data_IF_014477819725
#
_entry.id   IF_014477819725
#
_cell.length_a   1.000
_cell.length_b   1.000
_cell.length_c   1.000
_cell.angle_alpha   90.00
_cell.angle_beta   90.00
_cell.angle_gamma   90.00
#
_symmetry.space_group_name_H-M   'P 1'
#
loop_
_entity.id
_entity.type
_entity.pdbx_description
1 polymer ?
#
# COMPACT_ATOMS: atom_id res chain seq x y z
N UNK A 1 -12.28 -1.35 18.88
CA UNK A 1 -11.31 -1.41 18.58
C UNK A 1 -10.78 -1.29 17.16
N UNK A 2 -10.83 -0.02 16.54
CA UNK A 2 -10.84 0.14 15.08
C UNK A 2 -9.02 -0.22 14.44
N UNK A 3 -8.49 -1.42 13.86
CA UNK A 3 -7.56 -1.04 13.16
C UNK A 3 -6.90 -0.46 11.79
N UNK A 4 -6.31 0.63 12.07
CA UNK A 4 -6.02 1.51 10.97
C UNK A 4 -4.78 0.77 9.94
N UNK A 5 -4.66 0.89 8.60
CA UNK A 5 -3.88 0.33 8.01
C UNK A 5 -3.60 1.47 6.71
N UNK A 6 -2.41 1.77 7.10
CA UNK A 6 -1.93 3.04 6.40
C UNK A 6 -0.77 2.41 5.02
N UNK A 7 -1.45 2.96 4.14
CA UNK A 7 -0.68 2.17 2.82
C UNK A 7 0.54 3.42 2.14
N UNK A 8 1.51 2.85 1.80
CA UNK A 8 2.63 3.62 1.23
C UNK A 8 3.45 2.81 0.37
N UNK A 9 2.94 2.00 -0.03
CA UNK A 9 3.20 0.92 -1.08
C UNK A 9 4.09 0.30 -1.33
N UNK A 10 4.80 0.02 -1.87
CA UNK A 10 5.69 -1.47 -2.08
C UNK A 10 5.82 -2.37 -3.08
N UNK A 11 6.45 -3.55 -2.99
CA UNK A 11 5.65 -4.25 -4.07
C UNK A 11 4.59 -5.19 -3.92
N UNK A 12 3.91 -5.20 -2.89
CA UNK A 12 2.72 -5.49 -2.70
C UNK A 12 1.50 -4.76 -4.00
N UNK A 13 2.10 -3.42 -4.33
CA UNK A 13 1.35 -2.63 -4.74
C UNK A 13 1.67 -2.22 -6.13
N UNK A 14 2.46 -3.09 -6.82
CA UNK A 14 3.05 -3.02 -8.13
C UNK A 14 2.19 -3.90 -9.02
N UNK A 15 2.04 -3.89 -10.56
CA UNK A 15 1.53 -4.20 -11.01
C UNK A 15 2.36 -4.39 -12.19
N UNK A 16 2.29 -5.37 -12.80
CA UNK A 16 3.60 -5.74 -14.42
C UNK A 16 2.63 -5.36 -15.47
N UNK A 17 3.14 -4.53 -16.17
CA UNK A 17 2.82 -4.20 -17.36
C UNK A 17 3.24 -5.14 -18.37
N UNK A 18 2.36 -6.06 -19.21
CA UNK A 18 2.74 -6.73 -19.48
C UNK A 18 3.30 -6.81 -21.18
N UNK A 19 3.06 -5.74 -21.55
CA UNK A 19 3.62 -5.03 -22.80
C UNK A 19 4.76 -3.97 -22.90
N UNK A 20 4.95 -3.43 -21.89
CA UNK A 20 6.53 -3.06 -21.75
C UNK A 20 7.38 -3.68 -20.81
N UNK A 21 7.25 -4.36 -20.18
CA UNK A 21 8.19 -5.79 -18.80
C UNK A 21 8.22 -4.62 -17.66
N UNK A 22 7.26 -3.48 -17.23
CA UNK A 22 7.64 -2.25 -16.57
C UNK A 22 6.67 -2.86 -15.04
N UNK A 23 7.21 -2.51 -14.33
CA UNK A 23 6.49 -2.50 -12.61
C UNK A 23 6.02 -1.04 -12.33
N UNK A 24 4.54 -1.05 -12.33
CA UNK A 24 3.97 0.15 -12.21
C UNK A 24 3.21 0.35 -10.79
N UNK A 25 3.26 1.73 -10.12
CA UNK A 25 1.92 1.67 -9.42
C UNK A 25 0.86 1.67 -9.44
N UNK A 26 -0.39 1.65 -8.87
CA UNK A 26 -1.49 1.94 -9.11
C UNK A 26 -2.87 1.94 -8.39
N UNK A 27 -2.97 1.09 -7.74
CA UNK A 27 -3.93 1.07 -6.88
C UNK A 27 -3.58 -0.17 -5.29
N UNK A 28 -4.03 0.31 -4.58
CA UNK A 28 -3.53 -0.70 -3.61
C UNK A 28 -4.33 -2.08 -3.58
N UNK A 29 -3.71 -3.21 -3.40
CA UNK A 29 -4.45 -4.90 -3.62
C UNK A 29 -4.94 -5.39 -2.15
N UNK A 30 -4.37 -4.30 -1.17
CA UNK A 30 -4.74 -4.46 0.28
C UNK A 30 -6.19 -5.37 0.45
N UNK A 31 -7.20 -4.52 0.37
CA UNK A 31 -8.81 -4.89 0.45
C UNK A 31 -8.60 -6.74 0.11
N UNK A 32 -8.40 -6.81 -1.26
CA UNK A 32 -8.27 -8.16 -1.83
C UNK A 32 -7.90 -8.68 -0.89
N UNK A 33 -6.30 -8.64 -0.61
CA UNK A 33 -5.57 -9.42 -0.36
C UNK A 33 -6.31 -10.11 1.32
N UNK A 34 -6.89 -8.90 1.95
CA UNK A 34 -7.30 -9.09 3.53
C UNK A 34 -8.55 -10.08 2.94
N UNK A 35 -9.19 -10.18 2.25
CA UNK A 35 -10.66 -10.58 1.58
C UNK A 35 -10.34 -12.08 1.54
N UNK A 36 -9.24 -12.44 0.44
CA UNK A 36 -8.89 -13.55 0.18
C UNK A 36 -8.49 -14.25 1.39
N UNK A 37 -7.92 -13.82 2.17
CA UNK A 37 -6.86 -14.39 3.14
C UNK A 37 -8.31 -14.58 4.34
N UNK A 38 -9.30 -14.49 4.35
CA UNK A 38 -10.16 -14.70 5.00
C UNK A 38 -10.25 -13.84 6.36
N UNK A 39 -9.91 -12.58 6.21
CA UNK A 39 -9.68 -11.85 7.74
C UNK A 39 -11.03 -11.08 8.01
N UNK A 40 -11.46 -11.57 9.23
CA UNK A 40 -12.25 -11.04 9.87
C UNK A 40 -12.64 -9.35 10.54
N UNK A 41 -11.31 -9.08 10.95
CA UNK A 41 -10.51 -7.96 11.25
C UNK A 41 -11.40 -6.79 10.81
N UNK A 42 -11.62 -5.61 11.60
CA UNK A 42 -12.61 -4.63 11.05
C UNK A 42 -11.49 -3.57 10.70
N UNK A 43 -11.05 -3.34 9.41
CA UNK A 43 -10.24 -2.31 9.34
C UNK A 43 -10.63 -1.47 8.46
N UNK A 44 -9.78 -0.18 8.56
CA UNK A 44 -9.90 0.94 7.97
C UNK A 44 -8.74 1.04 7.48
N UNK A 45 -8.92 1.28 5.41
CA UNK A 45 -7.40 1.38 4.82
C UNK A 45 -7.24 2.95 4.08
N UNK A 46 -6.01 3.24 4.62
CA UNK A 46 -5.90 4.33 3.96
C UNK A 46 -4.47 4.79 2.95
N UNK A 47 -4.49 4.91 1.84
CA UNK A 47 -3.11 5.46 1.07
C UNK A 47 -2.83 6.45 1.70
N UNK A 48 -1.73 6.72 2.06
CA UNK A 48 -1.38 7.95 2.23
C UNK A 48 -0.11 8.34 0.85
N UNK A 49 0.51 6.96 0.60
CA UNK A 49 1.48 7.22 -0.68
C UNK A 49 2.05 5.89 -1.62
N UNK A 50 2.04 6.15 -2.71
CA UNK A 50 2.34 5.54 -3.40
C UNK A 50 3.98 4.85 -3.77
N UNK A 51 5.37 4.21 -3.01
CA UNK A 51 6.80 4.68 -3.26
C UNK A 51 7.19 3.31 -3.17
N UNK A 52 8.48 3.18 -3.79
CA UNK A 52 8.99 1.93 -3.37
C UNK A 52 10.00 2.30 -2.13
N UNK A 53 9.90 1.15 -1.19
CA UNK A 53 10.39 1.45 0.47
C UNK A 53 12.11 2.18 0.23
N UNK A 54 12.71 1.81 -1.07
CA UNK A 54 14.14 2.26 -1.50
C UNK A 54 14.73 3.34 -1.32
N UNK A 55 12.91 4.01 -2.23
CA UNK A 55 13.34 5.34 -2.64
C UNK A 55 12.50 6.53 -1.22
N UNK A 56 11.94 6.24 -0.42
CA UNK A 56 11.54 7.02 1.11
C UNK A 56 12.27 7.89 1.84
N UNK A 57 11.98 8.88 1.59
CA UNK A 57 12.49 10.12 2.33
C UNK A 57 12.30 9.92 3.29
N UNK A 58 12.78 11.36 4.25
CA UNK A 58 12.03 11.66 5.79
C UNK A 58 11.23 12.25 5.58
N UNK A 59 10.78 13.35 4.83
CA UNK A 59 9.38 13.79 4.40
C UNK A 59 8.17 12.61 4.33
N UNK A 60 8.07 11.90 3.28
CA UNK A 60 7.78 10.32 3.26
C UNK A 60 7.35 9.84 4.39
N UNK A 61 8.99 9.68 5.28
CA UNK A 61 8.56 9.15 6.94
C UNK A 61 7.37 9.99 7.86
N UNK A 62 7.90 11.68 7.47
CA UNK A 62 6.96 12.72 8.66
C UNK A 62 5.25 12.57 8.43
N UNK A 63 5.48 12.14 6.70
CA UNK A 63 3.50 11.99 6.59
C UNK A 63 2.62 10.82 7.08
N UNK A 64 3.74 9.53 7.27
CA UNK A 64 3.22 8.48 7.73
C UNK A 64 2.86 9.01 9.62
N UNK A 65 3.63 9.30 10.16
CA UNK A 65 3.83 9.92 11.66
C UNK A 65 2.49 11.17 11.63
N UNK A 66 2.31 11.58 11.03
CA UNK A 66 0.82 12.41 11.20
C UNK A 66 -0.26 12.26 10.46
N UNK A 67 -0.42 10.45 10.57
CA UNK A 67 -1.49 9.90 10.21
C UNK A 67 -2.22 9.16 11.50
#
# INVERSE_FOLDING_TARGET
MSIRILVTGGTFDKEYNERTGQLFFKDTHLAEMLQRGRSRVAVSIRTVMMVNSLEMSDSDRALVVQN
#
